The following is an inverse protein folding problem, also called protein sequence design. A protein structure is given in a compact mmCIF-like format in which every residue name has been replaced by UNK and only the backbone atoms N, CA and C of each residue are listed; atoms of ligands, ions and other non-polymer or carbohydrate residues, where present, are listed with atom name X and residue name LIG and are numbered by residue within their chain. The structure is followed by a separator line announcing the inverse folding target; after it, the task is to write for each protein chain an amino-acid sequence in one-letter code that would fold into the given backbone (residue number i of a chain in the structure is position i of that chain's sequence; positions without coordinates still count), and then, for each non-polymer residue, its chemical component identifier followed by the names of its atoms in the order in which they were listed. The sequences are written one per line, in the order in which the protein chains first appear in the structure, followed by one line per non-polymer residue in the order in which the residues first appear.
data_IF_114054255389
#
_entry.id   IF_114054255389
#
_cell.length_a   1.000
_cell.length_b   1.000
_cell.length_c   1.000
_cell.angle_alpha   90.00
_cell.angle_beta   90.00
_cell.angle_gamma   90.00
#
_symmetry.space_group_name_H-M   'P 1'
#
loop_
_entity.id
_entity.type
_entity.pdbx_description
1 polymer ?
#
# COMPACT_ATOMS: atom_id res chain seq x y z
N UNK A 1 6.01 2.35 9.17
CA UNK A 1 6.30 2.97 8.80
C UNK A 1 7.94 2.38 7.76
N UNK A 2 7.12 2.17 6.20
CA UNK A 2 8.32 1.62 5.64
C UNK A 2 9.42 2.22 4.89
N UNK A 3 10.79 2.61 5.36
CA UNK A 3 11.60 3.44 4.04
C UNK A 3 12.13 2.45 2.99
N UNK A 4 12.50 3.60 2.14
CA UNK A 4 12.70 2.23 1.16
C UNK A 4 13.73 3.44 0.31
N UNK A 5 15.33 2.89 0.02
CA UNK A 5 15.97 3.68 -0.62
C UNK A 5 16.05 3.24 -1.53
N UNK A 6 16.28 4.25 -3.07
CA UNK A 6 16.26 4.05 -4.12
C UNK A 6 18.40 4.16 -4.39
N UNK A 7 18.40 3.78 -6.07
CA UNK A 7 20.24 4.17 -6.15
C UNK A 7 20.75 4.94 -6.41
N UNK A 8 19.36 5.99 -7.53
CA UNK A 8 19.20 7.23 -7.94
C UNK A 8 19.58 8.22 -6.83
N UNK A 9 19.26 7.60 -5.06
CA UNK A 9 19.61 8.51 -4.60
C UNK A 9 18.20 8.81 -3.29
N UNK A 10 17.39 8.53 -4.31
CA UNK A 10 15.85 8.99 -3.41
C UNK A 10 15.30 8.00 -2.35
N UNK A 11 14.62 8.54 -1.29
CA UNK A 11 13.95 7.51 -0.83
C UNK A 11 12.96 8.07 -0.14
N UNK A 12 12.33 6.83 -0.21
CA UNK A 12 10.59 7.13 0.64
C UNK A 12 10.18 6.26 1.57
N UNK A 13 9.99 7.34 2.85
CA UNK A 13 9.16 7.31 3.96
C UNK A 13 7.99 6.55 3.71
N UNK A 14 7.38 5.37 3.48
CA UNK A 14 5.67 5.19 3.17
C UNK A 14 4.92 4.44 4.45
N UNK A 15 3.56 5.16 4.50
CA UNK A 15 2.65 5.10 5.94
C UNK A 15 2.50 3.35 5.71
N UNK A 16 2.21 2.63 6.68
CA UNK A 16 2.03 1.26 6.73
C UNK A 16 0.55 1.25 6.02
N UNK A 17 -0.44 2.68 6.44
CA UNK A 17 -2.11 2.64 6.24
C UNK A 17 -1.97 2.86 4.40
N UNK A 18 -0.96 3.27 3.64
CA UNK A 18 -1.04 3.63 2.29
C UNK A 18 -0.23 2.23 1.55
N UNK A 19 0.22 1.52 2.09
CA UNK A 19 1.12 0.17 1.43
C UNK A 19 -0.36 -0.96 1.44
N UNK A 20 -0.92 -0.87 2.89
CA UNK A 20 -2.38 -1.61 2.91
C UNK A 20 -3.43 -0.90 2.47
N UNK A 21 -3.82 -0.29 1.85
CA UNK A 21 -4.87 0.28 1.17
C UNK A 21 -4.67 0.17 -0.39
N UNK A 22 -3.39 0.33 -0.46
CA UNK A 22 -3.10 0.18 -1.86
C UNK A 22 -2.15 -1.12 -2.16
N UNK A 23 -2.49 -2.04 -1.60
CA UNK A 23 -1.75 -3.35 -1.47
C UNK A 23 -1.94 -4.00 -3.38
N UNK A 24 -1.41 -5.03 -3.69
CA UNK A 24 -1.37 -5.02 -4.93
C UNK A 24 -1.77 -6.48 -4.70
N UNK A 25 -1.92 -7.00 -3.78
CA UNK A 25 -3.05 -8.19 -3.99
C UNK A 25 -4.63 -7.97 -4.61
N UNK A 26 -4.97 -9.09 -5.32
CA UNK A 26 -6.04 -9.59 -6.16
C UNK A 26 -7.12 -8.95 -4.83
N UNK A 27 -7.26 -9.37 -3.17
CA UNK A 27 -8.06 -8.86 -2.52
C UNK A 27 -7.88 -7.49 -2.31
N UNK A 28 -7.31 -6.71 -2.54
CA UNK A 28 -7.35 -5.47 -2.81
C UNK A 28 -7.79 -5.04 -4.32
N UNK A 29 -7.57 -5.20 -4.86
CA UNK A 29 -6.85 -4.86 -7.00
C UNK A 29 -8.19 -5.28 -7.37
N UNK A 30 -9.05 -6.07 -7.09
CA UNK A 30 -9.64 -7.13 -7.44
C UNK A 30 -9.29 -7.70 -8.65
N UNK A 31 -10.21 -8.50 -10.18
CA UNK A 31 -9.81 -9.31 -11.00
C UNK A 31 -9.70 -8.15 -12.32
N UNK A 32 -10.47 -6.96 -12.25
CA UNK A 32 -10.07 -6.11 -13.81
C UNK A 32 -10.65 -4.64 -12.78
N UNK A 33 -11.01 -4.05 -14.20
CA UNK A 33 -11.29 -2.24 -14.21
C UNK A 33 -12.17 -2.39 -13.32
N UNK A 34 -12.28 -1.47 -12.47
CA UNK A 34 -13.92 -1.15 -11.15
C UNK A 34 -13.84 -2.11 -10.07
N UNK A 35 -13.28 -3.08 -9.75
CA UNK A 35 -13.40 -3.84 -9.05
C UNK A 35 -12.44 -4.02 -7.23
N UNK A 36 -11.61 -2.61 -7.82
CA UNK A 36 -10.75 -2.19 -6.51
C UNK A 36 -12.08 -2.08 -5.56
N UNK A 37 -11.43 -2.60 -4.35
CA UNK A 37 -11.77 -2.37 -2.91
C UNK A 37 -11.44 -1.25 -2.23
N UNK A 38 -11.97 -0.61 -1.72
CA UNK A 38 -11.29 0.27 -0.56
C UNK A 38 -11.92 -0.09 0.83
N UNK A 39 -10.37 -0.12 1.11
CA UNK A 39 -10.71 -0.62 2.49
C UNK A 39 -10.22 0.15 3.79
N UNK A 40 -11.47 0.37 4.44
CA UNK A 40 -11.93 1.17 6.14
C UNK A 40 -10.52 0.15 7.07
N UNK A 41 -11.02 1.43 8.07
CA UNK A 41 -10.52 0.89 9.42
C UNK A 41 -8.73 0.37 9.13
N UNK A 42 -8.06 0.84 8.50
CA UNK A 42 -6.72 0.92 8.47
C UNK A 42 -5.62 1.74 8.93
N UNK A 43 -6.25 2.97 9.75
CA UNK A 43 -5.51 3.95 9.90
C UNK A 43 -4.21 3.55 10.87
N UNK A 44 -4.38 2.53 11.77
CA UNK A 44 -3.32 1.88 13.13
C UNK A 44 -2.72 0.95 12.28
N UNK A 45 -2.66 0.53 10.92
CA UNK A 45 -2.10 -0.67 10.67
C UNK A 45 -1.19 -0.46 10.80
N UNK A 46 -0.25 -1.85 10.92
CA UNK A 46 1.53 -2.10 11.48
C UNK A 46 1.64 -3.15 9.96
N UNK A 47 3.15 -3.13 10.06
CA UNK A 47 3.71 -3.86 9.23
C UNK A 47 4.74 -4.74 9.96
N UNK A 48 4.32 -6.10 10.19
CA UNK A 48 4.71 -7.38 11.19
C UNK A 48 6.37 -7.80 10.56
N UNK A 49 5.93 -7.85 9.26
CA UNK A 49 7.01 -8.81 8.35
C UNK A 49 7.37 -7.76 6.97
N UNK A 50 8.68 -7.61 6.38
CA UNK A 50 9.26 -7.26 5.21
C UNK A 50 9.97 -8.69 4.60
N UNK A 51 9.61 -9.43 3.70
CA UNK A 51 10.24 -10.67 3.03
C UNK A 51 10.42 -10.57 1.76
N UNK A 52 11.89 -10.80 1.31
CA UNK A 52 12.17 -10.78 -0.20
C UNK A 52 11.55 -11.54 -1.04
N UNK A 53 10.99 -11.28 -2.33
CA UNK A 53 10.91 -11.82 -3.04
C UNK A 53 11.72 -11.63 -4.18
N UNK A 54 12.50 -12.73 -4.62
CA UNK A 54 13.78 -13.00 -5.94
C UNK A 54 14.20 -11.27 -5.50
N UNK A 55 15.13 -10.33 -6.34
CA UNK A 55 15.64 -9.59 -6.36
C UNK A 55 14.74 -8.54 -6.71
N UNK A 56 13.55 -8.59 -6.99
CA UNK A 56 12.57 -7.61 -7.91
C UNK A 56 11.17 -6.79 -7.15
N UNK A 57 11.26 -7.76 -5.45
CA UNK A 57 9.62 -7.30 -4.91
C UNK A 57 9.87 -7.72 -3.30
N UNK A 58 9.14 -6.78 -2.61
CA UNK A 58 8.99 -7.76 -1.85
C UNK A 58 7.19 -8.13 -0.86
N UNK A 59 7.41 -8.98 -0.41
CA UNK A 59 6.15 -9.49 0.37
C UNK A 59 5.83 -8.34 1.88
N UNK A 60 4.66 -7.71 1.81
CA UNK A 60 4.50 -7.38 2.92
C UNK A 60 3.18 -8.26 4.25
N UNK A 61 3.37 -8.49 5.19
CA UNK A 61 2.62 -8.98 6.32
C UNK A 61 2.34 -7.28 7.00
N UNK A 62 1.04 -7.53 7.29
CA UNK A 62 0.33 -6.31 8.29
C UNK A 62 -0.14 -6.78 9.40
N UNK A 63 -0.42 -6.54 10.82
CA UNK A 63 -1.18 -6.69 11.79
C UNK A 63 -2.58 -7.18 11.76
N UNK A 64 -3.32 -6.91 10.37
CA UNK A 64 -4.65 -6.97 10.21
C UNK A 64 -4.72 -8.80 9.19
N UNK A 65 -3.63 -9.02 9.54
CA UNK A 65 -3.35 -10.86 8.60
C UNK A 65 -3.70 -10.73 7.31
N UNK A 66 -3.31 -9.17 7.01
CA UNK A 66 -3.13 -8.98 5.25
C UNK A 66 -1.66 -9.50 4.51
N UNK A 67 -1.34 -10.53 3.98
CA UNK A 67 -0.09 -11.22 3.34
C UNK A 67 0.03 -11.31 2.31
N UNK A 68 -0.80 -11.25 0.80
CA UNK A 68 -0.32 -11.56 0.09
C UNK A 68 -0.08 -10.23 -1.13
N UNK A 69 0.21 -9.63 -0.72
CA UNK A 69 0.87 -8.18 -1.56
C UNK A 69 2.04 -8.33 -1.54
N UNK A 70 2.58 -8.33 -2.69
CA UNK A 70 4.29 -8.13 -3.07
C UNK A 70 3.96 -7.13 -3.91
N UNK A 71 4.94 -6.02 -3.65
CA UNK A 71 5.33 -5.01 -3.71
C UNK A 71 6.46 -5.01 -4.39
N UNK A 72 6.43 -4.55 -5.93
CA UNK A 72 7.93 -4.41 -6.63
C UNK A 72 8.45 -3.28 -6.64
N UNK A 73 9.87 -2.61 -6.53
CA UNK A 73 10.44 -1.73 -6.31
C UNK A 73 9.95 -0.29 -7.50
N UNK A 74 9.46 -0.90 -8.38
CA UNK A 74 8.85 0.38 -9.29
C UNK A 74 7.46 0.93 -8.73
N UNK A 75 6.61 0.09 -8.23
CA UNK A 75 5.35 0.41 -7.55
C UNK A 75 5.45 0.66 -6.41
N UNK A 76 6.30 0.67 -5.54
CA UNK A 76 7.33 1.32 -4.11
C UNK A 76 7.46 2.60 -4.46
N UNK A 77 8.14 2.96 -5.72
CA UNK A 77 8.56 4.08 -6.20
C UNK A 77 7.53 4.93 -6.51
N UNK A 78 6.37 4.61 -7.38
CA UNK A 78 5.09 5.06 -7.56
C UNK A 78 4.31 5.63 -6.21
N UNK A 79 4.39 4.78 -5.42
CA UNK A 79 3.30 4.85 -4.49
C UNK A 79 4.09 6.14 -3.31
N UNK A 80 5.77 6.08 -3.41
CA UNK A 80 6.30 7.43 -2.69
C UNK A 80 5.93 8.59 -4.06
N UNK A 81 6.19 8.31 -4.84
CA UNK A 81 5.89 9.89 -5.21
C UNK A 81 4.72 10.65 -5.35
N UNK A 82 3.73 9.63 -5.58
CA UNK A 82 2.32 10.08 -5.33
C UNK A 82 1.87 9.87 -4.08
N UNK A 83 2.53 9.76 -3.21
CA UNK A 83 1.75 9.72 -1.74
C UNK A 83 0.26 10.53 -0.98
N UNK A 84 0.39 11.62 -1.15
CA UNK A 84 -0.25 12.72 -0.59
C UNK A 84 -1.39 12.36 -1.80
N UNK A 85 -1.35 12.48 -2.97
CA UNK A 85 -2.52 12.07 -3.62
C UNK A 85 -3.42 11.13 -3.85
N UNK A 86 -2.52 10.24 -3.63
CA UNK A 86 -3.09 8.61 -3.18
C UNK A 86 -4.05 8.50 -1.78
N UNK A 87 -3.24 9.49 -0.87
CA UNK A 87 -4.13 9.12 0.33
C UNK A 87 -5.43 10.23 0.13
N UNK A 88 -5.18 11.26 -0.27
CA UNK A 88 -6.57 12.54 -0.62
C UNK A 88 -7.45 11.90 -1.75
N UNK A 89 -7.21 10.64 -2.50
CA UNK A 89 -7.93 10.02 -3.31
C UNK A 89 -8.72 9.19 -2.56
N UNK A 90 -7.91 8.21 -1.45
CA UNK A 90 -8.50 7.26 -0.45
C UNK A 90 -9.27 7.65 0.73
N UNK A 91 -9.08 9.16 1.22
CA UNK A 91 -9.98 9.70 2.07
C UNK A 91 -11.10 10.08 1.42
N UNK A 92 -11.55 10.57 0.25
CA UNK A 92 -12.61 11.52 -0.47
C UNK A 92 -13.34 10.09 -0.89
N UNK A 93 -12.84 8.80 -1.25
CA UNK A 93 -13.45 7.60 -1.56
C UNK A 93 -14.17 7.15 0.21
N UNK A 94 -13.03 7.09 0.97
CA UNK A 94 -14.20 6.61 2.52
C UNK A 94 -15.24 7.79 2.70
N UNK A 95 -15.19 9.09 2.35
CA UNK A 95 -16.22 9.92 3.06
C UNK A 95 -16.98 9.77 1.93
N UNK A 96 -17.35 9.74 0.97
CA UNK A 96 -18.30 9.35 0.22
C UNK A 96 -19.00 7.58 0.39
N UNK A 97 -18.43 7.14 0.67
CA UNK A 97 -19.11 5.62 0.92
C UNK A 97 -19.61 5.67 2.50
N UNK A 98 -19.37 6.79 2.97
CA UNK A 98 -19.74 6.91 4.75
C UNK A 98 -18.63 5.75 5.32
N UNK A 99 -17.99 5.76 5.12
CA UNK A 99 -16.85 5.22 6.25
C UNK A 99 -15.35 6.03 6.24
N UNK A 100 -14.65 5.51 7.32
CA UNK A 100 -13.52 6.11 8.04
C UNK A 100 -12.17 5.25 8.26
N UNK A 101 -10.79 6.20 7.74
CA UNK A 101 -9.76 5.67 8.17
C UNK A 101 -9.59 4.43 8.46
#
# INVERSE_FOLDING_TARGET
MLTVHFDDGVSHALPAELLRVESPSAEVQGHGPGQRKIVPGKRNVEILAVQPVGSYAVRLRFDDMHDTGIYTWSYLRELGDGAADRMAAYEAALAEKGLSR
#
